data_IF_388508633749
#
_entry.id   IF_388508633749
#
_cell.length_a   1.000
_cell.length_b   1.000
_cell.length_c   1.000
_cell.angle_alpha   90.00
_cell.angle_beta   90.00
_cell.angle_gamma   90.00
#
_symmetry.space_group_name_H-M   'P 1'
#
loop_
_entity.id
_entity.type
_entity.pdbx_description
1 polymer ?
#
# COMPACT_ATOMS: atom_id res chain seq x y z
N UNK A 1 -8.73 -17.35 -7.36
CA UNK A 1 -9.86 -18.04 -6.80
C UNK A 1 -10.81 -17.05 -6.19
N UNK A 2 -12.16 -17.62 -6.77
CA UNK A 2 -13.64 -16.84 -6.00
C UNK A 2 -13.68 -17.02 -4.49
N UNK A 3 -12.98 -18.50 -3.92
CA UNK A 3 -13.24 -18.69 -2.54
C UNK A 3 -12.37 -17.92 -1.73
N UNK A 4 -11.15 -17.71 -2.09
CA UNK A 4 -9.92 -16.62 -1.67
C UNK A 4 -10.80 -15.38 -1.47
N UNK A 5 -11.01 -14.82 -2.80
CA UNK A 5 -11.41 -13.27 -2.88
C UNK A 5 -13.01 -13.26 -1.78
N UNK A 6 -13.37 -14.04 -2.00
CA UNK A 6 -14.51 -14.19 -0.54
C UNK A 6 -13.90 -14.15 0.66
N UNK A 7 -13.50 -15.18 0.52
CA UNK A 7 -12.78 -15.34 2.69
C UNK A 7 -12.32 -13.62 2.87
N UNK A 8 -11.39 -13.06 2.10
CA UNK A 8 -10.84 -11.53 1.92
C UNK A 8 -11.77 -11.07 1.93
N UNK A 9 -13.12 -10.33 1.20
CA UNK A 9 -14.18 -9.70 1.51
C UNK A 9 -14.72 -9.71 2.86
N UNK A 10 -14.99 -11.10 3.39
CA UNK A 10 -15.51 -11.17 4.23
C UNK A 10 -14.93 -10.89 5.71
N UNK A 11 -13.78 -11.39 5.69
CA UNK A 11 -12.67 -11.13 6.48
C UNK A 11 -12.63 -9.87 6.70
N UNK A 12 -12.27 -8.68 5.60
CA UNK A 12 -11.70 -7.61 5.41
C UNK A 12 -13.32 -6.95 6.26
N UNK A 13 -14.53 -7.15 5.79
CA UNK A 13 -15.65 -6.74 6.47
C UNK A 13 -15.71 -6.84 7.63
N UNK A 14 -15.46 -7.87 8.65
CA UNK A 14 -15.81 -8.17 9.90
C UNK A 14 -14.52 -7.22 10.64
N UNK A 15 -13.22 -7.55 10.59
CA UNK A 15 -12.48 -6.00 10.71
C UNK A 15 -12.89 -4.97 10.40
N UNK A 16 -13.36 -4.60 8.96
CA UNK A 16 -13.75 -3.04 9.55
C UNK A 16 -15.11 -2.65 10.55
N UNK A 17 -16.01 -3.67 10.43
CA UNK A 17 -16.86 -3.88 11.50
C UNK A 17 -16.56 -3.48 13.09
N UNK A 18 -15.57 -3.94 13.66
CA UNK A 18 -13.90 -4.13 14.22
C UNK A 18 -13.78 -2.78 14.97
N UNK A 19 -13.40 -1.90 13.96
CA UNK A 19 -12.51 -0.56 13.94
C UNK A 19 -13.90 0.42 14.56
N UNK A 20 -15.04 0.09 13.54
CA UNK A 20 -16.27 1.00 13.08
C UNK A 20 -17.04 0.94 14.47
N UNK A 21 -17.04 -0.23 15.41
CA UNK A 21 -17.53 -0.53 16.89
C UNK A 21 -16.60 0.04 18.09
N UNK A 22 -15.38 0.39 17.44
CA UNK A 22 -14.17 0.91 18.90
C UNK A 22 -13.82 -0.51 19.26
N UNK A 23 -14.26 -1.70 19.14
CA UNK A 23 -13.43 -2.80 19.76
C UNK A 23 -12.02 -2.61 19.69
N UNK A 24 -11.33 -2.17 18.97
CA UNK A 24 -9.94 -2.18 18.26
C UNK A 24 -9.20 -0.76 19.55
N UNK A 25 -9.79 0.22 20.50
CA UNK A 25 -9.27 0.57 20.88
C UNK A 25 -8.70 0.64 22.16
N UNK A 26 -8.77 -0.79 22.33
CA UNK A 26 -8.05 -1.83 23.87
C UNK A 26 -7.59 -2.89 22.83
N UNK A 27 -6.07 -3.37 23.39
CA UNK A 27 -5.51 -4.47 22.80
C UNK A 27 -6.44 -5.55 23.83
N UNK A 28 -6.98 -7.04 22.99
CA UNK A 28 -7.67 -8.05 23.26
C UNK A 28 -7.28 -9.27 22.75
N UNK A 29 -6.15 -10.07 23.30
CA UNK A 29 -6.01 -11.64 22.81
C UNK A 29 -7.06 -12.03 21.66
N UNK A 30 -8.07 -12.29 22.21
CA UNK A 30 -9.43 -12.28 21.43
C UNK A 30 -9.65 -11.86 20.27
N UNK A 31 -9.42 -10.77 19.87
CA UNK A 31 -9.19 -10.47 18.49
C UNK A 31 -7.74 -10.24 17.72
N UNK A 32 -7.11 -10.51 18.27
CA UNK A 32 -5.75 -11.50 17.11
C UNK A 32 -6.37 -11.94 16.17
N UNK A 33 -7.77 -12.82 16.37
CA UNK A 33 -8.06 -13.96 15.30
C UNK A 33 -8.43 -13.53 13.82
N UNK A 34 -8.79 -12.90 13.71
CA UNK A 34 -9.35 -12.42 12.80
C UNK A 34 -8.06 -11.41 11.80
N UNK A 35 -7.35 -10.77 12.74
CA UNK A 35 -5.96 -10.28 12.30
C UNK A 35 -5.29 -11.45 11.31
N UNK A 36 -4.98 -12.77 12.12
CA UNK A 36 -4.06 -13.43 11.43
C UNK A 36 -4.77 -14.16 10.86
N UNK A 37 -6.09 -14.66 10.74
CA UNK A 37 -6.56 -14.78 9.79
C UNK A 37 -6.62 -14.00 8.19
N UNK A 38 -6.77 -12.94 7.99
CA UNK A 38 -6.74 -11.98 7.56
C UNK A 38 -5.52 -11.93 6.72
N UNK A 39 -3.98 -11.67 7.59
CA UNK A 39 -3.29 -11.86 7.33
C UNK A 39 -2.31 -12.80 6.54
N UNK A 40 -3.10 -14.14 7.08
CA UNK A 40 -2.68 -15.37 5.84
C UNK A 40 -3.15 -15.35 4.70
N UNK A 41 -4.59 -14.83 5.06
CA UNK A 41 -5.05 -14.55 3.53
C UNK A 41 -4.46 -13.68 2.38
N UNK A 42 -3.95 -12.73 2.89
CA UNK A 42 -3.22 -11.81 2.16
C UNK A 42 -1.98 -12.29 1.93
N UNK A 43 -0.75 -12.92 2.73
CA UNK A 43 -0.04 -13.58 2.36
C UNK A 43 -0.50 -15.00 1.37
N UNK A 44 -1.19 -15.40 1.59
CA UNK A 44 -1.49 -16.47 0.19
C UNK A 44 -1.68 -16.01 -0.84
N UNK A 45 -2.60 -14.78 -0.48
CA UNK A 45 -2.69 -13.94 -2.50
C UNK A 45 -1.63 -13.74 -2.71
N UNK A 46 -0.92 -12.62 -1.93
CA UNK A 46 0.91 -12.18 -2.18
C UNK A 46 1.26 -12.69 -3.07
N UNK A 47 1.56 -14.40 -2.41
CA UNK A 47 2.49 -15.45 -2.99
C UNK A 47 1.93 -16.36 -3.90
N UNK A 48 0.57 -16.27 -4.54
CA UNK A 48 -0.25 -16.73 -5.36
C UNK A 48 0.33 -15.16 -7.01
N UNK A 49 -0.12 -14.11 -6.74
CA UNK A 49 0.70 -13.16 -7.35
C UNK A 49 2.02 -13.03 -7.91
N UNK A 50 2.85 -13.61 -7.19
CA UNK A 50 4.50 -13.51 -7.21
C UNK A 50 4.99 -14.38 -8.58
N UNK A 51 4.98 -13.67 -9.42
CA UNK A 51 5.90 -13.83 -10.84
C UNK A 51 7.34 -13.58 -10.72
N UNK A 52 8.14 -14.02 -11.15
CA UNK A 52 9.60 -13.51 -11.10
C UNK A 52 9.53 -12.06 -12.30
N UNK A 53 8.88 -11.95 -13.26
CA UNK A 53 8.77 -11.27 -14.23
C UNK A 53 8.49 -9.59 -13.40
N UNK A 54 7.66 -9.36 -12.44
CA UNK A 54 7.12 -8.29 -11.55
C UNK A 54 7.91 -7.54 -11.60
N UNK A 55 9.10 -8.07 -11.02
CA UNK A 55 10.47 -7.25 -10.75
C UNK A 55 11.29 -6.16 -11.83
N UNK A 56 10.61 -6.71 -12.83
CA UNK A 56 11.25 -5.52 -13.97
C UNK A 56 10.60 -4.78 -14.35
N UNK A 57 8.91 -4.45 -14.03
CA UNK A 57 8.01 -3.50 -14.63
C UNK A 57 7.89 -2.26 -12.67
N UNK A 58 8.45 -1.36 -13.07
CA UNK A 58 7.80 -0.62 -12.12
C UNK A 58 6.50 -0.45 -11.63
N UNK A 59 5.52 -0.65 -12.43
CA UNK A 59 4.58 -0.15 -11.68
C UNK A 59 3.57 -1.40 -11.65
N UNK A 60 4.15 -2.86 -11.71
CA UNK A 60 3.84 -4.27 -10.67
C UNK A 60 4.57 -4.28 -9.76
N UNK A 61 5.66 -4.03 -9.34
CA UNK A 61 6.52 -4.33 -8.04
C UNK A 61 5.78 -3.67 -6.85
N UNK A 62 5.80 -2.04 -7.76
CA UNK A 62 5.17 -0.82 -6.85
C UNK A 62 3.90 -1.81 -6.19
N UNK A 63 2.67 -1.87 -6.99
CA UNK A 63 1.57 -2.76 -6.48
C UNK A 63 1.66 -3.99 -5.63
N UNK A 64 2.56 -4.97 -5.75
CA UNK A 64 3.07 -5.96 -5.34
C UNK A 64 3.59 -5.79 -3.89
N UNK A 65 4.70 -4.37 -3.72
CA UNK A 65 5.29 -4.25 -2.67
C UNK A 65 3.88 -3.37 -1.92
N UNK A 66 3.45 -2.32 -2.05
CA UNK A 66 2.14 -1.96 -1.82
C UNK A 66 0.94 -2.91 -1.08
N UNK A 67 0.68 -4.22 -1.49
CA UNK A 67 -0.05 -5.07 -1.21
C UNK A 67 0.93 -5.89 -0.09
N UNK A 68 2.18 -6.18 0.08
CA UNK A 68 2.64 -6.57 0.92
C UNK A 68 3.00 -5.74 2.61
N UNK A 69 2.68 -4.58 2.16
CA UNK A 69 2.00 -3.44 3.19
C UNK A 69 1.17 -4.10 3.77
N UNK A 70 0.15 -3.88 2.93
CA UNK A 70 -1.37 -4.68 3.51
C UNK A 70 -0.93 -6.02 4.87
N UNK A 71 -0.31 -6.65 4.71
CA UNK A 71 0.05 -8.16 5.31
C UNK A 71 0.41 -7.75 6.50
N UNK A 72 1.81 -6.57 6.28
CA UNK A 72 2.74 -6.47 7.57
C UNK A 72 1.54 -5.67 8.51
N UNK A 73 0.54 -4.71 8.11
CA UNK A 73 -0.48 -4.02 9.04
C UNK A 73 -0.86 -5.17 9.59
N UNK A 74 -1.92 -6.35 8.75
CA UNK A 74 -2.91 -6.86 9.55
C UNK A 74 -1.86 -7.61 10.73
N UNK A 75 -0.54 -8.23 10.24
CA UNK A 75 0.31 -9.01 11.10
C UNK A 75 0.49 -7.95 12.40
N UNK A 76 0.81 -6.87 12.31
CA UNK A 76 0.87 -5.71 13.00
C UNK A 76 0.08 -5.84 14.11
N UNK A 77 -1.65 -5.34 13.78
CA UNK A 77 -2.55 -5.37 14.33
C UNK A 77 -2.76 -6.36 15.19
N UNK A 78 -2.00 -7.79 15.07
CA UNK A 78 -2.48 -9.15 15.25
C UNK A 78 -1.42 -9.04 16.73
N UNK A 79 -0.09 -8.91 16.27
CA UNK A 79 1.10 -8.25 17.26
C UNK A 79 0.63 -7.45 18.62
N UNK A 80 0.09 -6.69 18.25
CA UNK A 80 -0.45 -5.50 19.02
C UNK A 80 -1.68 -6.30 19.82
N UNK A 81 -2.83 -7.21 18.91
CA UNK A 81 -3.79 -7.82 20.31
C UNK A 81 -2.90 -8.55 20.95
N UNK A 82 -2.08 -9.30 20.86
CA UNK A 82 -1.09 -10.40 21.25
C UNK A 82 -0.37 -9.56 22.46
N UNK A 83 -0.21 -8.70 22.55
CA UNK A 83 0.21 -7.62 23.02
C UNK A 83 2.24 -7.51 23.06
N UNK A 84 2.81 -8.07 21.93
CA UNK A 84 3.89 -8.37 21.17
C UNK A 84 4.30 -6.81 20.97
N UNK A 85 3.52 -6.06 20.32
CA UNK A 85 3.43 -4.54 20.40
C UNK A 85 3.13 -3.61 21.34
N UNK A 86 3.63 -2.52 21.67
CA UNK A 86 3.25 -1.93 22.77
C UNK A 86 2.04 -0.59 22.44
N UNK A 87 1.81 -0.04 20.76
CA UNK A 87 0.92 0.66 20.18
C UNK A 87 0.62 0.49 18.80
N UNK A 88 -0.24 0.48 18.68
CA UNK A 88 -1.00 -0.23 17.39
C UNK A 88 -0.45 0.69 16.07
N UNK A 89 0.03 1.96 16.48
CA UNK A 89 0.30 3.18 15.66
C UNK A 89 1.42 2.48 14.97
N UNK A 90 2.08 1.58 14.80
CA UNK A 90 3.05 1.14 13.72
C UNK A 90 2.23 0.26 13.02
N UNK A 91 1.24 -0.80 13.19
CA UNK A 91 0.52 -1.13 12.08
C UNK A 91 -0.43 -0.34 11.75
N UNK A 92 -0.85 0.97 12.27
CA UNK A 92 -1.52 1.85 11.01
C UNK A 92 -0.68 2.75 10.13
N UNK A 93 0.69 2.96 10.55
CA UNK A 93 1.31 3.68 9.43
C UNK A 93 1.95 2.34 8.31
N UNK A 94 2.12 1.07 8.65
CA UNK A 94 2.35 0.22 7.68
C UNK A 94 0.99 0.41 6.47
N UNK A 95 0.07 0.14 7.10
CA UNK A 95 -1.66 0.41 6.25
C UNK A 95 -1.31 1.44 5.58
N UNK A 96 -1.49 2.66 6.27
CA UNK A 96 -1.60 3.91 5.85
C UNK A 96 -0.57 4.74 4.51
N UNK A 97 0.74 4.66 5.03
CA UNK A 97 2.07 5.29 4.46
C UNK A 97 2.10 4.12 3.35
N UNK A 98 2.46 2.84 3.60
CA UNK A 98 2.79 1.60 2.57
C UNK A 98 2.59 1.00 2.12
N UNK A 99 0.73 0.63 2.54
CA UNK A 99 -0.28 -0.26 1.62
C UNK A 99 -0.86 1.57 0.89
N UNK A 100 -1.82 1.98 1.85
CA UNK A 100 -2.41 3.26 0.54
C UNK A 100 -1.71 3.80 0.28
N UNK A 101 -0.74 4.37 0.64
CA UNK A 101 0.41 5.50 -0.31
C UNK A 101 0.76 4.77 -1.37
N UNK A 102 1.11 3.54 -1.13
CA UNK A 102 2.10 3.25 -2.24
C UNK A 102 1.03 2.40 -3.63
N UNK A 103 -0.16 2.14 -2.71
CA UNK A 103 -1.82 2.21 -4.13
C UNK A 103 -1.83 2.76 -4.84
N UNK A 104 -1.74 4.38 -4.12
CA UNK A 104 -2.77 5.53 -4.76
C UNK A 104 -1.38 5.74 -5.41
N UNK A 105 -0.58 5.93 -4.92
CA UNK A 105 0.88 6.07 -5.91
C UNK A 105 0.91 5.57 -7.61
N UNK A 106 1.09 4.07 -7.30
CA UNK A 106 1.37 3.49 -8.21
C UNK A 106 0.15 3.25 -9.21
N UNK A 107 -1.75 3.09 -9.06
CA UNK A 107 -2.71 3.52 -9.71
C UNK A 107 -2.51 5.24 -9.75
N UNK A 108 -2.62 6.24 -9.35
CA UNK A 108 -2.51 7.40 -9.71
C UNK A 108 -1.75 7.69 -11.24
N UNK A 109 -0.32 7.21 -11.45
CA UNK A 109 0.58 6.69 -12.38
C UNK A 109 -0.05 6.24 -13.41
N UNK A 110 -0.59 4.70 -13.21
CA UNK A 110 -0.92 3.68 -14.32
C UNK A 110 -1.96 4.49 -15.12
N UNK A 111 -3.24 4.94 -14.04
CA UNK A 111 -4.43 5.27 -15.24
C UNK A 111 -4.09 6.95 -15.63
N UNK A 112 -3.09 7.46 -15.12
CA UNK A 112 -2.87 8.72 -15.74
C UNK A 112 -2.27 8.44 -17.02
N UNK A 113 -1.40 7.23 -16.79
CA UNK A 113 -1.39 7.08 -18.39
C UNK A 113 -2.34 6.42 -19.53
N UNK A 114 -3.09 5.56 -19.12
CA UNK A 114 -4.55 4.84 -19.43
C UNK A 114 -5.06 6.38 -20.07
N UNK A 115 -5.52 7.26 -19.08
CA UNK A 115 -6.48 8.12 -19.59
C UNK A 115 -5.81 9.01 -20.45
N UNK A 116 -4.70 9.23 -20.85
CA UNK A 116 -4.08 10.37 -21.47
C UNK A 116 -3.53 9.11 -22.85
N UNK A 117 -3.99 8.22 -23.19
CA UNK A 117 -3.52 7.05 -23.96
C UNK A 117 -1.99 6.38 -24.31
N UNK A 118 -1.39 6.80 -23.10
CA UNK A 118 -0.13 6.52 -23.33
C UNK A 118 -0.01 5.00 -23.01
N UNK A 119 1.31 4.47 -23.47
CA UNK A 119 1.64 3.27 -23.29
C UNK A 119 1.71 3.08 -21.49
N UNK A 120 1.96 1.76 -20.71
CA UNK A 120 1.56 1.42 -19.44
C UNK A 120 3.05 1.71 -19.01
N UNK A 121 4.06 2.45 -19.67
CA UNK A 121 5.44 2.90 -19.07
C UNK A 121 5.87 3.77 -18.47
N UNK A 122 5.70 3.85 -16.93
CA UNK A 122 5.98 5.25 -16.27
C UNK A 122 7.43 5.80 -16.39
N UNK A 123 7.93 7.15 -16.43
CA UNK A 123 9.08 7.46 -16.26
C UNK A 123 9.90 6.85 -15.37
N UNK A 124 11.53 6.42 -15.68
CA UNK A 124 12.09 6.26 -14.65
C UNK A 124 12.08 6.52 -13.34
N UNK A 125 11.60 8.01 -13.69
CA UNK A 125 12.05 8.49 -12.03
C UNK A 125 10.87 8.05 -11.20
N UNK A 126 9.58 7.48 -11.66
CA UNK A 126 8.87 7.18 -10.83
C UNK A 126 9.13 5.50 -9.98
N UNK A 127 10.47 4.83 -10.45
CA UNK A 127 10.47 3.64 -9.86
C UNK A 127 11.25 4.36 -8.66
N UNK A 128 12.01 5.57 -8.68
CA UNK A 128 12.61 5.82 -7.69
C UNK A 128 11.40 6.65 -6.70
N UNK A 129 10.57 7.09 -7.24
CA UNK A 129 9.06 7.74 -6.51
C UNK A 129 9.12 6.28 -5.35
N UNK A 130 8.44 5.30 -6.29
CA UNK A 130 8.13 3.80 -5.56
C UNK A 130 8.83 3.44 -4.56
N UNK A 131 10.11 3.61 -4.81
CA UNK A 131 11.14 3.09 -4.04
C UNK A 131 11.50 4.15 -2.61
N UNK A 132 11.62 5.46 -2.66
CA UNK A 132 10.92 6.71 -1.42
C UNK A 132 9.90 5.88 -0.93
N UNK A 133 8.91 5.93 -1.44
CA UNK A 133 7.73 5.67 -1.03
C UNK A 133 7.57 5.12 -0.01
N UNK A 134 8.18 3.37 -0.45
CA UNK A 134 8.69 2.70 0.44
C UNK A 134 9.72 2.30 1.33
N UNK A 135 10.61 3.30 0.97
CA UNK A 135 11.50 3.69 1.83
C UNK A 135 11.27 4.24 2.90
N UNK A 136 10.45 5.44 2.49
CA UNK A 136 9.82 6.21 3.56
C UNK A 136 8.54 5.41 4.40
N UNK A 137 8.08 4.65 4.37
CA UNK A 137 6.80 3.38 5.10
C UNK A 137 8.09 3.09 6.29
N UNK A 138 8.92 2.39 5.78
CA UNK A 138 9.72 0.98 6.42
C UNK A 138 10.36 2.28 7.11
N UNK A 139 11.01 3.05 7.25
CA UNK A 139 11.22 4.15 8.41
C UNK A 139 10.39 4.40 9.38
N UNK A 140 9.26 5.13 8.77
CA UNK A 140 8.06 5.18 9.78
C UNK A 140 7.65 4.10 10.59
N UNK A 141 7.91 2.59 10.08
CA UNK A 141 7.84 2.05 10.84
C UNK A 141 8.51 1.35 12.19
N UNK A 142 9.91 1.45 11.38
CA UNK A 142 11.26 0.71 12.66
C UNK A 142 11.51 1.34 13.07
N UNK A 143 11.67 3.06 12.68
CA UNK A 143 13.27 4.12 12.98
C UNK A 143 12.68 4.48 14.13
N UNK A 144 11.30 4.86 14.79
CA UNK A 144 10.96 5.38 16.22
C UNK A 144 10.65 7.02 15.62
N UNK A 145 10.30 7.90 16.93
CA UNK A 145 9.84 9.08 16.15
C UNK A 145 11.19 10.49 15.70
N UNK A 146 12.02 10.02 16.14
CA UNK A 146 13.56 10.76 15.50
C UNK A 146 13.80 10.85 13.95
N UNK A 147 13.33 9.87 13.61
CA UNK A 147 13.31 10.14 11.88
C UNK A 147 12.36 10.46 10.90
N UNK A 148 11.28 10.53 12.26
CA UNK A 148 9.53 11.02 11.30
C UNK A 148 10.14 12.20 10.06
N UNK A 149 10.84 13.50 10.07
CA UNK A 149 11.31 13.87 9.31
C UNK A 149 11.42 13.02 7.72
N UNK A 150 12.60 12.57 7.94
CA UNK A 150 12.70 11.47 7.16
C UNK A 150 12.13 11.07 6.14
N UNK A 151 10.98 10.23 6.95
CA UNK A 151 10.31 9.79 6.44
C UNK A 151 8.90 9.95 5.67
N UNK A 152 8.73 11.78 5.90
CA UNK A 152 7.62 12.75 5.66
C UNK A 152 8.55 13.08 4.17
N UNK A 153 9.29 13.52 4.13
CA UNK A 153 10.90 14.32 2.97
C UNK A 153 10.20 13.02 1.91
N UNK A 154 10.80 11.46 2.59
CA UNK A 154 10.78 10.74 1.57
C UNK A 154 9.20 10.03 0.40
N UNK A 155 8.97 10.42 1.80
CA UNK A 155 6.67 10.97 1.00
C UNK A 155 6.68 11.67 0.38
N UNK A 156 7.00 12.96 0.79
CA UNK A 156 6.99 14.13 0.03
C UNK A 156 7.58 14.08 -1.35
N UNK A 157 8.70 13.71 -1.29
CA UNK A 157 9.62 13.50 -2.92
C UNK A 157 8.71 12.62 -3.98
N UNK A 158 8.51 12.02 -3.14
CA UNK A 158 7.98 10.42 -3.93
C UNK A 158 6.63 11.11 -4.63
N UNK A 159 5.55 12.08 -3.89
CA UNK A 159 4.68 12.45 -4.84
C UNK A 159 4.94 13.55 -5.59
N UNK A 160 5.91 14.66 -5.01
CA UNK A 160 6.45 15.48 -5.93
C UNK A 160 7.02 15.22 -7.50
N UNK A 161 7.68 14.22 -7.15
CA UNK A 161 8.32 13.44 -8.40
C UNK A 161 6.84 12.69 -9.01
N UNK A 162 5.81 12.60 -9.04
CA UNK A 162 4.60 11.88 -9.47
C UNK A 162 4.04 13.47 -10.07
N UNK A 163 3.89 14.32 -9.23
CA UNK A 163 3.16 15.69 -10.29
C UNK A 163 4.33 16.35 -10.64
N UNK A 164 5.24 16.52 -10.71
CA UNK A 164 6.12 16.52 -12.00
C UNK A 164 6.32 16.13 -12.89
N UNK A 165 6.11 14.84 -13.14
CA UNK A 165 6.54 14.25 -14.17
C UNK A 165 4.41 13.79 -15.10
N UNK A 166 3.90 13.87 -14.23
CA UNK A 166 2.65 13.79 -14.63
C UNK A 166 1.31 14.83 -14.88
N UNK A 167 1.84 15.71 -14.24
CA UNK A 167 0.63 16.95 -14.10
C UNK A 167 0.79 17.93 -15.90
N UNK A 168 1.94 17.45 -16.50
CA UNK A 168 2.18 18.31 -17.60
C UNK A 168 1.39 17.52 -18.93
N UNK A 169 1.61 15.92 -18.74
CA UNK A 169 0.14 15.39 -19.24
C UNK A 169 -1.01 15.00 -18.89
N UNK A 170 -1.31 15.30 -17.81
CA UNK A 170 -2.74 15.61 -17.53
C UNK A 170 -3.43 17.08 -18.37
N UNK A 171 -3.11 18.16 -18.28
CA UNK A 171 -3.02 18.91 -18.99
C UNK A 171 -2.89 19.49 -20.75
N UNK A 172 -2.39 18.28 -21.11
CA UNK A 172 -2.64 17.79 -22.77
C UNK A 172 -4.06 17.26 -23.31
N UNK A 173 -4.23 17.24 -24.55
CA UNK A 173 -4.78 16.81 -25.05
C UNK A 173 -4.21 15.01 -25.24
N UNK A 174 -5.32 13.98 -25.35
CA UNK A 174 -4.91 12.43 -25.52
C UNK A 174 -4.21 12.78 -26.74
N UNK A 175 -3.43 11.69 -26.47
CA UNK A 175 -1.80 11.31 -27.73
C UNK A 175 -2.72 10.09 -28.83
N UNK A 176 -3.81 9.61 -28.62
CA UNK A 176 -4.59 8.87 -29.29
C UNK A 176 -5.55 9.49 -29.94
N UNK A 177 -6.27 10.87 -29.67
CA UNK A 177 -6.83 11.25 -30.43
C UNK A 177 -8.55 11.01 -30.42
N UNK A 178 -8.92 10.07 -29.01
CA UNK A 178 -9.85 9.93 -28.71
C UNK A 178 -10.23 11.24 -27.31
N UNK A 179 -11.67 11.39 -27.56
CA UNK A 179 -11.91 12.85 -26.38
C UNK A 179 -12.08 12.55 -25.03
N UNK A 180 -11.56 13.26 -24.06
CA UNK A 180 -10.55 13.26 -22.63
C UNK A 180 -11.82 12.96 -21.68
#
# INVERSE_FOLDING_TARGET
>A
HPWLDRLLLACGVLVAALFASGHNLLASPSLAAPFIVLSVLHGLRLWRWHLRGIWGVPLLWSLHLAYAWLLLATLGMAAWHLGWLTQPSLANHALAVGAMGGLILAMMARVSLGHTGRALQPPQAMAWAFGLLNLGALIRVSAGSSWLWLAALCWAVAFALFAWYYAPLLCRARVDGHPG
#
